data_IF_753912220403
#
_entry.id   IF_753912220403
#
_cell.length_a   1.000
_cell.length_b   1.000
_cell.length_c   1.000
_cell.angle_alpha   90.00
_cell.angle_beta   90.00
_cell.angle_gamma   90.00
#
_symmetry.space_group_name_H-M   'P 1'
#
loop_
_entity.id
_entity.type
_entity.pdbx_description
1 polymer ?
#
# COMPACT_ATOMS: atom_id res chain seq x y z
N UNK A 1 -18.27 -4.83 -1.95
CA UNK A 1 -17.92 -5.46 -2.51
C UNK A 1 -16.82 -6.45 -1.48
N UNK A 2 -16.27 -6.99 -1.96
CA UNK A 2 -14.81 -8.23 -1.26
C UNK A 2 -13.43 -7.75 -1.19
N UNK A 3 -13.23 -7.71 0.15
CA UNK A 3 -11.89 -7.18 0.58
C UNK A 3 -10.90 -8.59 1.12
N UNK A 4 -10.00 -8.75 0.15
CA UNK A 4 -9.00 -9.52 0.42
C UNK A 4 -8.27 -9.71 1.97
N UNK A 5 -8.58 -10.55 2.78
CA UNK A 5 -7.71 -10.42 4.72
C UNK A 5 -6.66 -10.19 4.54
N UNK A 6 -5.70 -10.23 3.48
CA UNK A 6 -4.62 -9.43 3.56
C UNK A 6 -4.34 -8.05 3.68
N UNK A 7 -5.32 -7.59 3.35
CA UNK A 7 -5.32 -5.79 2.94
C UNK A 7 -7.09 -5.15 3.88
N UNK A 8 -7.46 -6.03 4.42
CA UNK A 8 -8.61 -5.76 5.26
C UNK A 8 -8.44 -4.90 6.51
N UNK A 9 -7.46 -4.45 6.59
CA UNK A 9 -6.38 -3.34 7.42
C UNK A 9 -5.92 -2.04 7.15
N UNK A 10 -6.10 -1.88 5.63
CA UNK A 10 -5.83 -0.78 4.92
C UNK A 10 -6.77 0.63 5.07
N UNK A 11 -6.18 2.03 4.59
CA UNK A 11 -6.77 2.46 3.96
C UNK A 11 -7.00 2.77 2.65
N UNK A 12 -8.23 2.83 1.90
CA UNK A 12 -9.76 2.95 2.86
C UNK A 12 -10.52 1.97 3.19
N UNK A 13 -10.14 0.83 2.70
CA UNK A 13 -10.85 -0.84 2.77
C UNK A 13 -11.17 -0.71 4.07
N UNK A 14 -10.61 -0.45 5.24
CA UNK A 14 -10.85 -0.53 6.50
C UNK A 14 -11.27 0.33 7.42
N UNK A 15 -11.15 1.47 7.04
CA UNK A 15 -11.79 3.10 7.38
C UNK A 15 -12.63 3.93 6.83
N UNK A 16 -14.03 2.61 6.65
CA UNK A 16 -15.06 3.10 6.17
C UNK A 16 -16.15 2.92 7.06
N UNK A 17 -17.43 3.24 6.46
CA UNK A 17 -18.54 3.03 7.34
C UNK A 17 -19.51 2.45 6.20
N UNK A 18 -20.29 1.43 6.31
CA UNK A 18 -21.41 1.19 5.49
C UNK A 18 -22.73 1.18 6.42
N UNK A 19 -23.75 1.29 5.56
CA UNK A 19 -25.48 1.58 6.10
C UNK A 19 -25.47 0.28 6.74
N UNK A 20 -26.15 0.98 7.66
CA UNK A 20 -26.75 -1.01 8.77
C UNK A 20 -28.27 -1.27 7.94
N UNK A 21 -28.77 -0.65 7.10
CA UNK A 21 -29.86 -1.23 6.31
C UNK A 21 -29.24 -0.59 5.17
N UNK A 22 -29.50 -2.17 3.80
CA UNK A 22 -28.91 -1.72 2.20
C UNK A 22 -30.44 -1.60 1.99
N UNK A 23 -30.55 -0.85 0.82
CA UNK A 23 -31.46 -0.74 -0.24
C UNK A 23 -31.45 -1.61 -1.14
N UNK A 24 -32.78 -1.96 -1.53
CA UNK A 24 -32.68 -2.87 -3.15
C UNK A 24 -30.93 -2.70 -4.17
N UNK A 25 -31.21 -2.12 -4.39
CA UNK A 25 -29.96 -1.75 -5.51
C UNK A 25 -28.74 -1.73 -4.91
N UNK A 26 -28.86 -1.40 -3.30
CA UNK A 26 -27.10 -1.99 -2.28
C UNK A 26 -27.23 -3.88 -2.65
N UNK A 27 -28.37 -4.03 -2.12
CA UNK A 27 -28.15 -5.74 -2.57
C UNK A 27 -27.99 -6.53 -3.93
N UNK A 28 -29.13 -6.03 -5.04
CA UNK A 28 -28.69 -6.20 -6.20
C UNK A 28 -27.14 -6.21 -6.76
N UNK A 29 -25.99 -5.12 -6.10
CA UNK A 29 -24.74 -4.61 -6.65
C UNK A 29 -24.07 -5.92 -5.73
N UNK A 30 -24.61 -5.97 -4.94
CA UNK A 30 -23.76 -6.94 -4.37
C UNK A 30 -23.88 -8.63 -4.51
N UNK A 31 -24.73 -8.84 -5.13
CA UNK A 31 -25.33 -10.15 -5.22
C UNK A 31 -24.60 -10.52 -7.37
N UNK A 32 -24.65 -9.38 -7.74
CA UNK A 32 -23.81 -9.04 -9.11
C UNK A 32 -22.86 -9.51 -9.15
N UNK A 33 -21.71 -8.03 -7.93
CA UNK A 33 -20.53 -8.58 -8.06
C UNK A 33 -19.86 -9.87 -7.46
N UNK A 34 -20.62 -10.75 -6.24
CA UNK A 34 -20.46 -12.10 -5.94
C UNK A 34 -20.45 -13.07 -7.12
N UNK A 35 -22.26 -12.83 -7.95
CA UNK A 35 -21.52 -13.97 -9.12
C UNK A 35 -20.41 -13.47 -10.11
N UNK A 36 -20.22 -12.34 -10.49
CA UNK A 36 -19.29 -12.11 -11.14
C UNK A 36 -18.29 -12.99 -10.59
N UNK A 37 -17.90 -12.48 -9.48
CA UNK A 37 -16.41 -12.86 -8.74
C UNK A 37 -16.12 -14.36 -8.40
N UNK A 38 -17.52 -14.87 -8.31
CA UNK A 38 -17.03 -16.42 -8.43
C UNK A 38 -17.19 -16.67 -9.75
N UNK A 39 -17.17 -16.42 -11.17
CA UNK A 39 -17.06 -17.39 -12.17
C UNK A 39 -15.15 -16.91 -12.41
N UNK A 40 -14.22 -16.09 -12.01
CA UNK A 40 -13.02 -16.12 -11.41
C UNK A 40 -12.28 -17.22 -11.16
N UNK A 41 -13.13 -18.28 -10.47
CA UNK A 41 -12.29 -19.68 -9.52
C UNK A 41 -13.12 -20.94 -9.68
N UNK A 42 -12.08 -21.55 -10.06
CA UNK A 42 -12.76 -22.96 -9.98
C UNK A 42 -13.77 -23.65 -9.02
N UNK A 43 -13.56 -22.94 -7.77
CA UNK A 43 -14.35 -23.44 -6.62
C UNK A 43 -14.62 -22.14 -5.76
N UNK A 44 -15.39 -21.63 -5.32
CA UNK A 44 -16.13 -20.55 -4.27
C UNK A 44 -16.94 -21.39 -3.40
N UNK A 45 -16.19 -21.16 -1.52
CA UNK A 45 -16.97 -21.51 -0.50
C UNK A 45 -17.09 -20.00 0.39
N UNK A 46 -18.79 -20.16 0.45
CA UNK A 46 -18.94 -19.04 0.97
C UNK A 46 -19.82 -19.29 2.51
N UNK A 47 -19.64 -18.63 3.20
CA UNK A 47 -19.90 -19.08 5.01
C UNK A 47 -21.12 -18.68 5.34
N UNK A 48 -21.70 -19.38 5.66
CA UNK A 48 -23.46 -19.73 5.46
C UNK A 48 -23.94 -17.80 6.36
N UNK A 49 -23.26 -17.80 7.10
CA UNK A 49 -23.64 -16.46 7.79
C UNK A 49 -23.62 -15.14 6.78
N UNK A 50 -22.92 -15.30 5.59
CA UNK A 50 -23.07 -14.21 4.30
C UNK A 50 -23.88 -14.53 3.78
N UNK A 51 -24.16 -15.69 3.73
CA UNK A 51 -25.63 -16.10 2.63
C UNK A 51 -26.91 -15.55 3.41
N UNK A 52 -26.61 -16.12 4.74
CA UNK A 52 -28.03 -15.31 5.77
C UNK A 52 -28.18 -14.15 5.51
N UNK A 53 -27.17 -13.67 5.67
CA UNK A 53 -27.09 -11.80 5.73
C UNK A 53 -27.63 -11.11 4.32
N UNK A 54 -27.04 -11.59 3.41
CA UNK A 54 -27.06 -10.83 2.05
C UNK A 54 -28.40 -11.28 1.09
N UNK A 55 -29.45 -13.08 1.83
CA UNK A 55 -30.15 -13.56 1.07
C UNK A 55 -30.33 -13.62 -0.05
N UNK A 56 -29.28 -14.09 -0.59
CA UNK A 56 -28.33 -14.21 -1.88
C UNK A 56 -28.52 -15.97 -2.01
N UNK A 57 -29.15 -16.33 -3.14
CA UNK A 57 -29.45 -17.73 -3.58
C UNK A 57 -27.82 -18.11 -4.23
N UNK A 58 -26.72 -18.76 -3.21
CA UNK A 58 -25.40 -19.28 -3.77
C UNK A 58 -25.73 -20.71 -3.23
N UNK A 59 -26.27 -21.55 -4.06
CA UNK A 59 -26.14 -22.70 -3.17
C UNK A 59 -25.22 -23.84 -4.08
N UNK A 60 -23.99 -23.58 -3.31
CA UNK A 60 -23.20 -25.24 -3.15
C UNK A 60 -22.54 -25.25 -1.89
N UNK A 61 -23.12 -25.30 -0.56
CA UNK A 61 -22.76 -24.87 0.61
C UNK A 61 -21.30 -26.67 0.52
N UNK A 62 -20.22 -26.62 0.22
CA UNK A 62 -18.93 -27.32 0.35
C UNK A 62 -18.85 -28.19 1.15
N UNK A 63 -18.91 -30.02 1.84
CA UNK A 63 -19.07 -30.36 2.91
C UNK A 63 -18.38 -30.12 3.90
N UNK A 64 -16.92 -29.43 3.00
CA UNK A 64 -15.90 -28.68 3.84
C UNK A 64 -15.72 -26.99 4.36
N UNK A 65 -16.81 -26.63 3.94
CA UNK A 65 -16.77 -25.59 4.06
C UNK A 65 -16.42 -24.51 5.87
N UNK A 66 -17.29 -25.54 6.82
CA UNK A 66 -16.94 -25.51 7.78
C UNK A 66 -15.90 -26.05 8.22
N UNK A 67 -14.81 -26.60 7.57
CA UNK A 67 -13.71 -26.94 7.78
C UNK A 67 -12.24 -25.83 7.96
N UNK A 68 -12.31 -25.06 7.24
CA UNK A 68 -11.71 -24.04 6.80
C UNK A 68 -11.70 -23.07 7.70
N UNK A 69 -10.42 -22.69 8.18
CA UNK A 69 -9.84 -22.26 9.20
C UNK A 69 -9.04 -21.08 8.43
N UNK A 70 -9.07 -19.92 8.90
CA UNK A 70 -8.17 -18.87 8.44
C UNK A 70 -6.77 -18.71 9.05
N UNK A 71 -5.75 -18.92 8.77
CA UNK A 71 -4.99 -18.71 9.64
C UNK A 71 -4.24 -17.49 9.67
N UNK A 72 -4.06 -16.71 9.92
CA UNK A 72 -3.03 -15.48 10.27
C UNK A 72 -1.60 -15.41 10.15
N UNK A 73 -1.33 -14.60 8.35
CA UNK A 73 -0.15 -14.42 8.63
C UNK A 73 0.50 -13.45 8.33
N UNK A 74 0.79 -12.98 8.97
CA UNK A 74 1.18 -11.25 9.15
C UNK A 74 2.44 -10.87 7.65
N UNK A 75 2.86 -12.31 7.64
CA UNK A 75 4.11 -11.66 6.36
C UNK A 75 3.61 -11.71 5.24
N UNK A 76 2.71 -12.49 5.33
CA UNK A 76 1.73 -12.48 3.89
C UNK A 76 1.02 -11.17 3.79
N UNK A 77 0.08 -10.72 4.59
CA UNK A 77 -0.17 -9.42 5.38
C UNK A 77 0.63 -8.21 4.41
N UNK A 78 1.57 -8.19 5.24
CA UNK A 78 2.51 -6.87 4.93
C UNK A 78 3.24 -7.08 3.40
N UNK A 79 3.46 -8.04 2.90
CA UNK A 79 3.50 -8.53 1.07
C UNK A 79 2.28 -7.73 0.24
N UNK A 80 1.38 -8.35 0.80
CA UNK A 80 0.28 -7.66 -0.08
C UNK A 80 -0.29 -6.12 0.03
N UNK A 81 -0.36 -5.90 1.67
CA UNK A 81 -0.02 -4.49 1.57
C UNK A 81 0.87 -3.50 1.20
N UNK A 82 1.81 -4.00 0.95
CA UNK A 82 3.44 -3.35 0.05
C UNK A 82 3.32 -3.85 -1.30
N UNK A 83 2.65 -4.73 -2.20
CA UNK A 83 2.36 -4.66 -3.29
C UNK A 83 0.81 -3.67 -3.79
N UNK A 84 -0.41 -3.52 -2.52
CA UNK A 84 -1.06 -2.36 -2.80
C UNK A 84 -0.64 -1.16 -3.07
N UNK A 85 0.44 -0.86 -2.43
CA UNK A 85 0.39 0.80 -2.33
C UNK A 85 1.55 0.81 -3.00
N UNK A 86 2.66 0.10 -3.47
CA UNK A 86 3.68 0.19 -4.53
C UNK A 86 3.92 -0.30 -5.58
N UNK A 87 2.88 -1.46 -6.29
CA UNK A 87 2.57 -2.07 -7.22
C UNK A 87 3.07 -3.45 -6.80
N UNK A 88 2.37 -4.52 -8.13
CA UNK A 88 2.63 -5.32 -7.38
C UNK A 88 4.13 -6.16 -7.46
N UNK A 89 4.41 -7.21 -6.93
CA UNK A 89 5.81 -7.45 -7.03
C UNK A 89 6.81 -6.98 -5.91
N UNK A 90 6.50 -6.03 -5.49
CA UNK A 90 7.19 -5.32 -4.17
C UNK A 90 7.13 -5.53 -3.03
N UNK A 91 6.20 -6.56 -2.35
CA UNK A 91 6.06 -7.06 -1.15
C UNK A 91 6.86 -7.92 -1.14
N UNK A 92 7.39 -8.78 -2.36
CA UNK A 92 8.54 -9.89 -2.29
C UNK A 92 9.45 -9.39 -2.27
N UNK A 93 10.12 -8.08 -3.04
CA UNK A 93 11.17 -7.97 -3.16
C UNK A 93 11.56 -6.68 -1.96
N UNK A 94 10.92 -6.35 -1.19
CA UNK A 94 11.08 -5.70 -0.10
C UNK A 94 10.83 -6.53 1.46
N UNK A 95 10.25 -8.14 1.23
CA UNK A 95 10.06 -8.32 2.27
C UNK A 95 11.36 -9.56 2.13
N UNK A 96 12.61 -9.58 1.39
CA UNK A 96 13.54 -10.55 1.45
C UNK A 96 14.44 -10.55 2.63
N UNK A 97 14.89 -12.41 3.10
CA UNK A 97 15.86 -11.85 3.89
C UNK A 97 15.22 -12.82 5.92
N UNK A 98 15.89 -12.11 6.24
CA UNK A 98 14.78 -12.93 7.57
C UNK A 98 14.02 -11.86 8.36
N UNK A 99 12.75 -11.97 7.91
CA UNK A 99 12.37 -10.78 7.63
C UNK A 99 11.76 -10.86 9.81
N UNK A 100 11.11 -9.91 10.42
CA UNK A 100 11.07 -9.79 11.73
C UNK A 100 10.09 -8.87 11.65
N UNK A 101 8.97 -9.25 11.96
CA UNK A 101 7.70 -8.16 12.62
C UNK A 101 7.39 -7.96 13.83
N UNK A 102 8.10 -6.62 14.20
CA UNK A 102 7.10 -6.48 15.44
C UNK A 102 5.89 -5.85 15.65
N UNK A 103 5.18 -6.15 16.64
CA UNK A 103 3.71 -6.04 17.47
C UNK A 103 3.98 -5.29 18.03
N UNK A 104 2.71 -4.67 18.45
CA UNK A 104 2.39 -3.31 19.63
C UNK A 104 1.73 -4.55 20.38
N UNK A 105 2.67 -4.31 21.95
CA UNK A 105 2.29 -5.50 23.02
C UNK A 105 1.40 -5.09 23.48
N UNK A 106 0.46 -3.91 23.55
CA UNK A 106 -1.26 -3.55 24.08
C UNK A 106 -1.66 -4.24 23.03
N UNK A 107 -1.90 -4.31 21.71
CA UNK A 107 -3.03 -4.11 20.59
C UNK A 107 -2.78 -5.54 19.28
N UNK A 108 -1.95 -5.97 19.81
CA UNK A 108 -1.28 -6.69 18.73
C UNK A 108 -1.36 -6.26 16.89
N UNK A 109 -1.25 -5.45 17.13
CA UNK A 109 -1.50 -4.43 16.14
C UNK A 109 0.41 -4.49 15.36
N UNK A 110 0.61 -4.83 13.78
CA UNK A 110 1.91 -4.57 13.46
C UNK A 110 2.58 -3.20 13.39
N UNK A 111 3.94 -2.94 13.61
CA UNK A 111 4.43 -1.27 14.28
C UNK A 111 5.51 -1.28 13.05
N UNK A 112 6.61 -2.58 13.37
CA UNK A 112 8.36 -2.38 12.92
C UNK A 112 8.48 -3.31 11.86
N UNK A 113 9.07 -3.71 10.67
CA UNK A 113 9.38 -4.55 9.74
C UNK A 113 10.39 -4.36 9.71
N UNK A 114 11.16 -5.59 10.24
CA UNK A 114 12.82 -5.66 9.73
C UNK A 114 13.32 -6.61 8.83
N UNK A 115 14.08 -6.56 8.53
CA UNK A 115 15.31 -7.77 7.96
C UNK A 115 16.74 -7.78 8.81
N UNK A 116 16.80 -8.99 9.64
CA UNK A 116 17.50 -8.97 11.09
C UNK A 116 17.48 -7.77 12.05
N UNK A 117 18.36 -6.79 11.88
CA UNK A 117 18.42 -5.78 12.80
C UNK A 117 18.40 -4.45 11.63
N UNK A 118 18.01 -4.47 10.44
CA UNK A 118 17.79 -3.24 9.66
C UNK A 118 16.35 -2.71 9.47
N UNK A 119 15.83 -1.73 9.48
CA UNK A 119 14.26 -1.90 9.40
C UNK A 119 14.30 -1.56 8.59
N UNK A 120 12.98 -1.60 7.61
CA UNK A 120 12.73 -2.07 5.86
C UNK A 120 11.14 -1.26 6.26
N UNK A 121 10.05 -1.04 7.01
CA UNK A 121 8.85 -0.32 6.59
C UNK A 121 8.80 -0.22 8.25
N UNK A 122 8.19 1.10 8.65
CA UNK A 122 7.01 1.62 9.66
C UNK A 122 5.84 0.81 9.37
N UNK A 123 5.05 0.20 9.94
CA UNK A 123 3.38 0.03 9.69
C UNK A 123 2.83 1.38 10.62
N UNK A 124 2.37 2.28 9.70
CA UNK A 124 1.42 3.52 10.56
C UNK A 124 0.26 2.69 11.07
N UNK A 125 -0.33 2.99 12.64
CA UNK A 125 -1.14 2.10 13.39
C UNK A 125 -2.67 2.80 12.92
N UNK A 126 -2.83 3.83 12.63
CA UNK A 126 -4.00 4.67 11.57
C UNK A 126 -4.54 4.18 10.85
N UNK A 127 -4.08 3.61 9.66
CA UNK A 127 -4.46 3.39 8.09
C UNK A 127 -3.45 2.29 7.61
N UNK A 128 -2.79 1.88 8.09
CA UNK A 128 -2.06 0.80 7.95
C UNK A 128 -0.68 0.84 6.96
N UNK A 129 -0.35 2.35 6.34
CA UNK A 129 0.65 2.65 5.65
C UNK A 129 1.48 1.98 5.91
N UNK A 130 2.47 1.87 5.04
CA UNK A 130 3.62 1.29 5.00
C UNK A 130 4.51 2.77 4.55
N UNK A 131 5.61 2.89 5.73
CA UNK A 131 6.34 4.16 5.82
C UNK A 131 7.96 4.18 5.48
N UNK A 132 8.58 4.00 4.21
CA UNK A 132 9.64 3.66 4.22
C UNK A 132 10.91 3.80 5.21
N UNK A 133 11.88 3.20 5.28
CA UNK A 133 13.08 2.67 5.82
C UNK A 133 14.33 4.09 4.56
N UNK A 134 14.99 4.14 4.91
CA UNK A 134 16.63 4.22 4.54
C UNK A 134 16.62 3.21 3.65
N UNK A 135 16.71 1.63 4.09
CA UNK A 135 16.57 0.48 3.73
C UNK A 135 15.59 0.06 2.18
N UNK A 136 14.13 -0.02 2.80
CA UNK A 136 12.98 0.16 1.97
C UNK A 136 13.06 0.75 0.83
N UNK A 137 13.42 2.15 1.25
CA UNK A 137 13.62 2.89 -0.11
C UNK A 137 14.43 2.56 -1.21
N UNK A 138 15.92 1.90 -0.60
CA UNK A 138 16.82 1.30 -1.46
C UNK A 138 15.79 0.50 -2.49
N UNK A 139 15.59 -0.39 -1.83
CA UNK A 139 14.59 -1.94 -2.31
C UNK A 139 13.46 -1.75 -2.99
N UNK A 140 12.94 -0.70 -2.79
CA UNK A 140 11.91 -0.01 -3.67
C UNK A 140 12.36 0.75 -4.72
N UNK A 141 13.16 0.93 -4.99
CA UNK A 141 13.79 1.34 -5.94
C UNK A 141 14.89 0.62 -6.47
N UNK A 142 14.86 -0.24 -6.45
CA UNK A 142 15.74 -1.29 -6.95
C UNK A 142 14.70 -2.58 -7.78
N UNK A 143 13.26 -2.61 -6.94
CA UNK A 143 12.22 -3.56 -7.46
C UNK A 143 11.29 -2.69 -8.62
N UNK A 144 11.55 -2.22 -8.50
CA UNK A 144 10.37 -1.05 -9.40
C UNK A 144 11.24 -0.13 -10.39
N UNK A 145 10.37 -0.18 -11.58
CA UNK A 145 11.23 0.12 -13.16
C UNK A 145 10.60 1.74 -12.61
N UNK A 146 11.32 2.11 -13.34
CA UNK A 146 11.85 4.55 -13.45
C UNK A 146 9.78 4.57 -14.75
N UNK A 147 9.58 5.05 -14.68
CA UNK A 147 9.21 5.99 -13.62
C UNK A 147 8.61 6.07 -12.33
N UNK A 148 7.81 4.65 -11.69
CA UNK A 148 7.38 3.64 -11.04
C UNK A 148 7.50 4.56 -9.38
N UNK A 149 6.90 5.20 -8.81
CA UNK A 149 7.40 5.63 -7.48
C UNK A 149 8.16 7.12 -7.48
N UNK A 150 8.84 7.35 -8.46
CA UNK A 150 9.71 8.18 -8.87
C UNK A 150 9.21 9.66 -8.76
N UNK A 151 10.05 10.69 -7.88
CA UNK A 151 9.76 12.38 -8.15
C UNK A 151 11.06 12.68 -8.54
N UNK A 152 11.16 13.25 -9.61
CA UNK A 152 12.84 13.33 -10.26
C UNK A 152 12.91 15.24 -10.28
N UNK A 153 13.94 15.33 -9.80
CA UNK A 153 14.12 16.74 -9.20
C UNK A 153 15.48 17.29 -10.28
N UNK A 154 15.11 18.29 -10.16
CA UNK A 154 16.53 18.97 -11.18
C UNK A 154 17.99 19.36 -10.70
N UNK A 155 18.76 19.38 -11.49
CA UNK A 155 19.83 19.18 -10.72
C UNK A 155 20.70 20.23 -9.31
N UNK A 156 19.86 21.02 -9.75
CA UNK A 156 20.10 22.34 -8.44
C UNK A 156 19.57 21.86 -6.88
N UNK A 157 18.47 20.95 -7.23
CA UNK A 157 17.79 20.46 -5.81
C UNK A 157 18.65 19.21 -4.78
N UNK A 158 19.35 18.72 -6.11
CA UNK A 158 20.23 17.03 -5.63
C UNK A 158 21.00 17.07 -4.17
N UNK A 159 21.92 18.67 -3.78
CA UNK A 159 22.31 18.11 -2.64
C UNK A 159 21.78 18.51 -1.55
N UNK A 160 20.30 19.50 -1.62
CA UNK A 160 19.48 19.15 -0.41
C UNK A 160 18.82 18.23 -0.28
N UNK A 161 18.02 17.43 -1.64
CA UNK A 161 17.69 16.37 -1.44
C UNK A 161 18.17 14.90 -0.62
N UNK A 162 19.81 15.10 -1.30
CA UNK A 162 20.32 13.89 -0.60
C UNK A 162 20.37 13.99 1.57
N UNK A 163 20.47 15.65 1.54
CA UNK A 163 20.80 15.92 2.73
C UNK A 163 19.16 16.16 3.64
N UNK A 164 18.21 15.66 3.16
CA UNK A 164 16.96 15.41 3.54
C UNK A 164 15.98 16.46 3.39
N UNK A 165 16.22 17.75 3.08
CA UNK A 165 15.84 18.38 2.67
C UNK A 165 14.10 18.27 1.89
N UNK A 166 13.26 19.06 2.07
CA UNK A 166 11.97 18.84 1.28
C UNK A 166 12.05 19.02 0.04
N UNK A 167 11.28 18.50 -1.03
CA UNK A 167 11.24 18.92 -2.26
C UNK A 167 10.16 20.08 -2.70
N UNK A 168 10.05 21.24 -3.04
CA UNK A 168 9.35 22.23 -3.52
C UNK A 168 9.13 21.69 -5.17
N UNK A 169 7.68 22.32 -5.70
CA UNK A 169 6.91 21.85 -6.86
C UNK A 169 7.96 21.87 -7.94
N UNK A 170 8.58 23.48 -8.02
CA UNK A 170 9.54 24.10 -9.23
C UNK A 170 10.83 23.48 -9.05
N UNK A 171 11.31 22.54 -8.13
CA UNK A 171 12.07 21.81 -8.37
C UNK A 171 12.03 19.76 -9.00
N UNK A 172 10.92 20.12 -9.19
CA UNK A 172 10.55 19.02 -9.88
C UNK A 172 10.72 18.78 -11.36
N UNK A 173 11.16 17.79 -12.17
CA UNK A 173 11.34 18.01 -13.69
C UNK A 173 10.04 16.94 -13.94
N UNK A 174 10.45 15.46 -13.23
CA UNK A 174 9.11 14.99 -13.88
C UNK A 174 8.83 13.82 -12.66
N UNK A 175 7.02 12.89 -12.87
CA UNK A 175 7.22 11.81 -11.43
C UNK A 175 6.42 11.64 -12.43
N UNK A 176 6.30 10.24 -11.40
CA UNK A 176 5.12 9.22 -11.96
C UNK A 176 3.69 10.24 -11.89
N UNK A 177 2.94 9.71 -13.07
CA UNK A 177 1.58 9.67 -13.39
C UNK A 177 0.81 9.43 -12.27
N UNK A 178 1.06 8.11 -11.35
CA UNK A 178 0.22 7.10 -10.60
C UNK A 178 0.55 7.81 -9.09
N UNK A 179 1.35 9.12 -8.74
CA UNK A 179 1.47 9.10 -7.58
C UNK A 179 0.61 10.49 -7.05
N UNK A 180 -0.38 10.11 -6.03
CA UNK A 180 -1.26 10.50 -5.13
C UNK A 180 -0.78 11.01 -4.21
N UNK A 181 -1.31 12.10 -3.19
CA UNK A 181 -1.39 12.81 -2.27
C UNK A 181 -1.52 11.84 -1.44
N UNK A 182 -0.18 12.04 -0.31
CA UNK A 182 0.22 11.04 0.86
C UNK A 182 1.01 9.78 0.64
N UNK A 183 0.98 9.73 -0.72
CA UNK A 183 1.78 8.17 -1.09
C UNK A 183 3.36 8.14 -0.50
N UNK A 184 4.00 7.59 -0.48
CA UNK A 184 5.55 7.34 -0.08
C UNK A 184 6.33 7.40 -1.49
N UNK A 185 6.86 8.10 -1.82
CA UNK A 185 7.90 8.51 -2.98
C UNK A 185 9.05 8.28 -2.52
N UNK A 186 10.18 7.94 -4.06
CA UNK A 186 11.66 7.92 -4.13
C UNK A 186 11.73 9.28 -4.61
N UNK A 187 12.96 10.08 -4.58
CA UNK A 187 13.09 11.42 -4.81
C UNK A 187 14.38 10.77 -5.76
N UNK A 188 14.55 11.26 -6.82
CA UNK A 188 15.59 10.82 -7.52
C UNK A 188 16.05 11.83 -8.55
N UNK A 189 17.49 12.04 -9.29
CA UNK A 189 17.56 12.43 -10.42
C UNK A 189 17.44 12.47 -11.20
N UNK A 190 17.50 13.22 -12.58
CA UNK A 190 17.20 12.70 -14.17
C UNK A 190 18.21 11.41 -14.47
N UNK A 191 19.12 11.18 -13.58
CA UNK A 191 19.69 9.44 -13.93
C UNK A 191 19.21 8.48 -12.87
N UNK A 192 18.22 8.39 -12.64
CA UNK A 192 17.15 7.57 -11.85
C UNK A 192 17.94 7.22 -10.24
N UNK A 193 18.84 8.14 -9.97
CA UNK A 193 19.76 7.72 -8.77
C UNK A 193 19.01 8.30 -7.61
N UNK A 194 18.39 7.59 -6.88
CA UNK A 194 18.07 7.68 -5.19
C UNK A 194 18.52 8.73 -4.79
N UNK A 195 18.42 9.75 -4.43
CA UNK A 195 18.92 10.84 -3.82
C UNK A 195 18.66 10.69 -1.86
N UNK A 196 16.73 10.14 -1.81
CA UNK A 196 16.11 10.56 -0.40
C UNK A 196 14.76 9.64 -0.98
N UNK A 197 13.90 9.43 0.29
CA UNK A 197 12.45 9.07 0.06
C UNK A 197 11.55 10.03 1.31
N UNK A 198 9.83 10.28 0.02
CA UNK A 198 9.35 11.01 1.39
C UNK A 198 8.01 10.72 1.23
N UNK A 199 7.19 11.34 1.55
CA UNK A 199 5.84 11.53 1.47
C UNK A 199 5.30 12.35 0.23
N UNK A 200 4.61 12.13 -0.83
CA UNK A 200 3.87 13.14 -1.49
C UNK A 200 2.94 14.12 -0.50
N UNK A 201 2.92 15.59 -1.04
CA UNK A 201 2.12 16.41 -0.35
C UNK A 201 0.60 16.73 -1.40
N UNK A 202 1.21 16.53 -2.27
CA UNK A 202 0.57 16.41 -3.90
C UNK A 202 0.69 15.78 -4.79
N UNK A 203 -0.26 15.58 -5.70
CA UNK A 203 -0.61 14.41 -6.85
C UNK A 203 0.19 14.62 -7.91
N UNK A 204 0.52 14.24 -9.32
CA UNK A 204 1.59 14.04 -10.31
C UNK A 204 1.08 15.24 -11.02
N UNK A 205 -0.26 15.57 -11.28
CA UNK A 205 -0.84 16.67 -11.76
C UNK A 205 -0.55 18.29 -10.87
N UNK A 206 -0.77 18.31 -9.73
CA UNK A 206 -0.80 19.33 -9.14
C UNK A 206 1.02 19.69 -9.03
N UNK A 207 1.98 18.72 -9.19
CA UNK A 207 3.51 18.96 -9.23
C UNK A 207 3.48 19.29 -10.44
N UNK A 208 2.99 19.06 -11.59
CA UNK A 208 3.38 19.21 -12.72
C UNK A 208 2.73 20.58 -13.10
N UNK A 209 1.65 21.12 -12.28
CA UNK A 209 1.30 22.54 -12.44
C UNK A 209 1.90 23.45 -11.77
N UNK A 210 1.84 23.40 -10.46
CA UNK A 210 2.63 23.82 -9.74
C UNK A 210 3.93 24.81 -9.59
N UNK A 211 4.38 26.26 -9.22
CA UNK A 211 5.53 26.90 -9.32
C UNK A 211 5.83 27.26 -8.15
N UNK A 212 4.88 27.17 -7.23
CA UNK A 212 5.56 27.22 -5.42
C UNK A 212 4.64 25.76 -4.59
N UNK A 213 5.16 26.26 -3.56
CA UNK A 213 4.81 24.79 -2.56
C UNK A 213 5.38 24.00 -2.00
N UNK A 214 5.39 23.24 -1.30
CA UNK A 214 6.30 21.85 -0.91
C UNK A 214 5.66 20.55 -1.19
N UNK A 215 6.62 20.18 -2.66
CA UNK A 215 5.30 19.32 -3.23
C UNK A 215 5.91 17.52 -2.51
N UNK A 216 7.04 17.17 -1.81
CA UNK A 216 7.54 15.91 -1.16
C UNK A 216 8.18 16.48 0.09
N UNK A 217 7.24 15.64 1.29
CA UNK A 217 7.95 15.89 2.45
C UNK A 217 8.59 14.75 2.61
N UNK A 218 10.38 15.62 2.67
CA UNK A 218 11.11 14.41 2.90
C UNK A 218 11.38 13.69 4.21
N UNK A 219 11.43 12.41 4.61
CA UNK A 219 11.79 11.76 5.24
C UNK A 219 13.49 11.70 5.99
N UNK A 220 14.18 10.73 4.90
CA UNK A 220 15.91 11.25 4.91
C UNK A 220 15.86 11.01 3.63
N UNK A 221 17.40 11.85 3.83
CA UNK A 221 18.29 11.94 2.66
C UNK A 221 18.78 10.81 2.85
N UNK A 222 19.84 9.97 1.63
CA UNK A 222 20.59 9.04 1.40
C UNK A 222 22.27 9.42 1.94
N UNK A 223 22.46 10.77 1.95
CA UNK A 223 24.20 11.12 2.50
C UNK A 223 24.18 10.21 4.15
N UNK A 224 25.55 10.27 4.07
CA UNK A 224 26.03 9.43 5.40
C UNK A 224 25.55 9.98 6.44
#
# INVERSE_FOLDING_TARGET
GLIPLEIDEIYPLSQNESPRTWDVSSLEFIEDFISEFVEYYDQVLIHSNVIKKLDIGLYNIHSQSDEIRYAKDDLKKVKAIADYQFGVGVGDALFTGNIKIEKSKKTGKIRHIYDGKTLIVNMRASDSFLILSKEGAKRLHAATQYPKNRVVVNKDSEPFSLEGKSVFAKFVVECDEDIRAKDEVLIVNEEDKLLAYGKALLGACEINDFQTGQAIKTRKGMKK
#
